data_IF_301525228996
#
_entry.id   IF_301525228996
#
_cell.length_a   1.000
_cell.length_b   1.000
_cell.length_c   1.000
_cell.angle_alpha   90.00
_cell.angle_beta   90.00
_cell.angle_gamma   90.00
#
_symmetry.space_group_name_H-M   'P 1'
#
loop_
_entity.id
_entity.type
_entity.pdbx_description
1 polymer ?
#
# COMPACT_ATOMS: atom_id res chain seq x y z
N UNK A 1 -12.39 -11.33 24.15
CA UNK A 1 -12.62 -12.23 22.10
C UNK A 1 -13.63 -11.04 21.17
N UNK A 2 -13.33 -10.13 20.91
CA UNK A 2 -13.74 -9.17 20.36
C UNK A 2 -13.49 -9.62 18.68
N UNK A 3 -14.13 -9.88 17.93
CA UNK A 3 -14.43 -10.75 16.71
C UNK A 3 -14.26 -9.02 15.48
N UNK A 4 -13.70 -8.24 15.20
CA UNK A 4 -13.30 -7.47 13.94
C UNK A 4 -14.70 -8.17 12.93
N UNK A 5 -15.99 -7.17 13.07
CA UNK A 5 -16.82 -7.48 12.00
C UNK A 5 -16.36 -7.33 10.70
N UNK A 6 -16.00 -7.51 9.70
CA UNK A 6 -15.28 -7.32 9.03
C UNK A 6 -16.26 -7.18 8.06
N UNK A 7 -16.25 -5.68 7.42
CA UNK A 7 -17.49 -5.15 6.85
C UNK A 7 -16.95 -5.00 5.62
N UNK A 8 -17.55 -6.07 5.09
CA UNK A 8 -17.63 -6.46 3.29
C UNK A 8 -18.23 -5.40 2.70
N UNK A 9 -17.26 -3.56 2.60
CA UNK A 9 -17.59 -2.20 1.93
C UNK A 9 -18.16 -2.70 0.31
N UNK A 10 -19.28 -2.93 -0.07
CA UNK A 10 -19.89 -3.05 -1.47
C UNK A 10 -20.02 -1.66 -2.07
N UNK A 11 -19.71 -1.93 -3.02
CA UNK A 11 -20.17 -0.91 -4.16
C UNK A 11 -21.68 0.01 -4.25
N UNK A 12 -22.67 -1.20 -3.76
CA UNK A 12 -23.77 -1.68 -3.89
C UNK A 12 -24.02 -0.30 -2.58
N UNK A 13 -23.50 -0.71 -1.39
CA UNK A 13 -23.72 -0.16 -0.33
C UNK A 13 -23.07 1.46 0.00
N UNK A 14 -22.20 1.60 -0.44
CA UNK A 14 -22.12 3.51 -0.72
C UNK A 14 -22.94 3.96 -2.04
N UNK A 15 -23.49 3.18 -2.61
CA UNK A 15 -24.27 4.08 -3.69
C UNK A 15 -25.92 4.12 -3.11
N UNK A 16 -26.21 2.83 -2.05
CA UNK A 16 -27.59 3.34 -1.80
C UNK A 16 -27.34 4.49 -0.73
N UNK A 17 -26.49 4.36 0.24
CA UNK A 17 -25.98 5.27 0.95
C UNK A 17 -26.44 7.37 0.40
N UNK A 18 -25.95 6.49 -0.77
CA UNK A 18 -25.52 8.28 -1.08
C UNK A 18 -27.33 8.23 -1.76
N UNK A 19 -27.81 7.22 -2.07
CA UNK A 19 -29.34 7.42 -2.64
C UNK A 19 -29.94 8.17 -1.41
N UNK A 20 -29.78 7.38 -0.18
CA UNK A 20 -30.91 7.16 1.38
C UNK A 20 -30.08 8.98 1.62
N UNK A 21 -28.58 9.81 1.55
CA UNK A 21 -28.65 10.92 1.11
C UNK A 21 -29.07 12.12 0.55
N UNK A 22 -29.02 11.61 -0.75
CA UNK A 22 -30.18 12.46 -1.85
C UNK A 22 -31.76 12.51 -1.21
N UNK A 23 -32.44 11.52 -0.66
CA UNK A 23 -33.51 11.43 0.02
C UNK A 23 -33.92 12.53 1.37
N UNK A 24 -32.56 12.51 2.35
CA UNK A 24 -32.43 13.47 3.12
C UNK A 24 -32.51 14.84 2.58
N UNK A 25 -31.78 15.44 1.26
CA UNK A 25 -32.04 16.65 1.00
C UNK A 25 -33.25 16.83 0.45
N UNK A 26 -33.88 16.12 0.27
CA UNK A 26 -35.27 16.07 -0.49
C UNK A 26 -36.23 16.61 0.41
N UNK A 27 -35.90 15.83 1.38
CA UNK A 27 -37.00 16.14 2.98
C UNK A 27 -36.38 17.59 3.54
N UNK A 28 -34.85 18.21 3.21
CA UNK A 28 -34.97 19.76 3.58
C UNK A 28 -35.45 20.62 2.62
N UNK A 29 -35.35 20.32 1.10
CA UNK A 29 -35.63 21.70 0.22
C UNK A 29 -37.09 21.70 0.11
N UNK A 30 -37.76 20.93 0.24
CA UNK A 30 -39.53 20.89 -0.50
C UNK A 30 -39.97 22.04 0.49
N UNK A 31 -39.80 22.73 1.71
CA UNK A 31 -40.48 22.98 2.25
C UNK A 31 -41.33 24.27 2.30
N UNK A 32 -41.53 25.01 0.92
CA UNK A 32 -42.06 26.17 0.45
C UNK A 32 -43.39 26.32 0.51
N UNK A 33 -44.54 25.00 0.53
CA UNK A 33 -45.91 25.38 0.27
C UNK A 33 -46.65 23.79 1.67
N UNK A 34 -45.73 23.77 2.79
CA UNK A 34 -46.30 22.73 3.18
C UNK A 34 -47.05 23.79 4.54
N UNK A 35 -47.91 22.93 4.72
CA UNK A 35 -48.64 23.47 6.34
C UNK A 35 -47.45 22.70 7.91
N UNK A 36 -48.02 23.47 8.57
CA UNK A 36 -46.81 23.44 9.94
C UNK A 36 -46.87 22.06 10.43
N UNK A 37 -48.04 21.15 10.04
CA UNK A 37 -48.12 20.13 10.22
C UNK A 37 -47.21 18.98 9.61
N UNK A 38 -47.03 19.49 7.62
CA UNK A 38 -46.43 18.83 7.01
C UNK A 38 -44.73 18.88 7.10
N UNK A 39 -44.58 20.41 7.39
CA UNK A 39 -43.04 20.44 8.07
C UNK A 39 -42.54 19.87 9.16
N UNK A 40 -43.56 19.68 10.15
CA UNK A 40 -43.11 18.74 11.12
C UNK A 40 -43.19 17.60 11.33
N UNK A 41 -43.93 16.45 10.31
CA UNK A 41 -43.66 15.67 9.57
C UNK A 41 -42.23 15.20 9.29
N UNK A 42 -42.12 15.88 7.59
CA UNK A 42 -40.78 15.99 7.06
C UNK A 42 -39.36 16.01 7.95
N UNK A 43 -39.74 17.39 9.10
CA UNK A 43 -38.26 17.05 9.72
C UNK A 43 -38.50 15.92 10.70
N UNK A 44 -39.27 15.44 11.40
CA UNK A 44 -39.53 14.08 12.41
C UNK A 44 -38.56 13.23 11.41
N UNK A 45 -39.40 12.89 9.99
CA UNK A 45 -38.77 12.19 9.02
C UNK A 45 -37.16 12.08 8.95
N UNK A 46 -36.33 13.41 8.46
CA UNK A 46 -34.84 13.27 8.14
C UNK A 46 -34.52 13.38 9.37
N UNK A 47 -34.68 13.75 10.71
CA UNK A 47 -34.41 13.52 12.13
C UNK A 47 -34.28 11.81 12.26
N UNK A 48 -35.07 10.76 12.34
CA UNK A 48 -35.49 9.83 12.35
C UNK A 48 -33.95 8.92 11.27
N UNK A 49 -33.99 9.04 10.34
CA UNK A 49 -32.89 8.46 9.26
C UNK A 49 -32.17 9.04 9.04
N UNK A 50 -31.69 10.44 9.20
CA UNK A 50 -30.45 10.74 9.13
C UNK A 50 -29.37 10.15 10.28
N UNK A 51 -29.65 9.95 11.54
CA UNK A 51 -28.50 9.56 12.28
C UNK A 51 -27.67 8.07 12.09
N UNK A 52 -29.06 7.32 11.50
CA UNK A 52 -28.50 6.02 10.70
C UNK A 52 -27.58 6.24 9.53
N UNK A 53 -28.27 6.73 8.88
CA UNK A 53 -27.19 7.17 7.40
C UNK A 53 -26.12 7.82 7.80
N UNK A 54 -26.35 8.51 8.98
CA UNK A 54 -24.26 8.92 9.38
C UNK A 54 -23.68 7.62 10.11
N UNK A 55 -23.96 7.07 10.44
CA UNK A 55 -23.47 6.03 11.34
C UNK A 55 -22.85 5.07 10.22
N UNK A 56 -23.65 4.82 9.62
CA UNK A 56 -23.46 3.67 8.52
C UNK A 56 -22.29 4.44 7.58
N UNK A 57 -22.64 5.69 7.17
CA UNK A 57 -21.51 6.34 6.47
C UNK A 57 -19.75 6.57 7.08
N UNK A 58 -20.00 6.67 8.31
CA UNK A 58 -18.85 7.24 8.47
C UNK A 58 -17.74 6.05 9.05
N UNK A 59 -17.94 4.91 9.15
CA UNK A 59 -16.92 3.91 9.32
C UNK A 59 -16.43 3.87 7.80
N UNK A 60 -17.10 3.94 6.38
CA UNK A 60 -16.73 3.72 5.14
C UNK A 60 -15.48 5.05 4.81
N UNK A 61 -16.56 6.47 5.34
CA UNK A 61 -15.67 7.41 5.14
C UNK A 61 -14.07 7.43 5.88
N UNK A 62 -14.35 6.63 6.96
CA UNK A 62 -13.02 6.26 7.80
C UNK A 62 -11.49 5.30 7.16
N UNK A 63 -12.26 4.49 6.58
CA UNK A 63 -11.28 3.68 5.80
C UNK A 63 -10.78 4.32 4.67
N UNK A 64 -11.96 5.03 3.54
CA UNK A 64 -12.18 5.12 1.89
C UNK A 64 -11.67 6.63 1.88
N UNK A 65 -11.87 7.52 2.40
CA UNK A 65 -11.32 8.93 2.48
C UNK A 65 -10.74 9.41 3.80
N UNK A 66 -10.07 9.27 4.34
CA UNK A 66 -9.28 9.13 5.85
C UNK A 66 -9.58 10.91 5.36
N UNK A 67 -8.59 11.34 4.80
CA UNK A 67 -8.38 13.09 4.59
C UNK A 67 -9.71 13.45 4.53
N UNK A 68 -10.64 13.03 4.44
CA UNK A 68 -12.16 14.13 4.73
C UNK A 68 -12.54 13.64 5.93
N UNK A 69 -12.05 12.55 6.71
CA UNK A 69 -12.94 12.21 7.68
C UNK A 69 -13.42 13.45 8.94
N UNK A 70 -12.14 14.00 9.12
CA UNK A 70 -12.54 15.17 10.19
C UNK A 70 -13.92 15.97 9.90
N UNK A 71 -13.71 16.33 8.30
CA UNK A 71 -14.42 17.50 7.78
C UNK A 71 -15.47 16.98 8.04
N UNK A 72 -16.05 15.77 7.78
CA UNK A 72 -17.23 14.72 7.17
C UNK A 72 -18.03 14.81 8.81
N UNK A 73 -17.44 14.46 9.99
CA UNK A 73 -17.87 14.16 11.14
C UNK A 73 -17.75 15.83 12.35
N UNK A 74 -17.14 16.92 11.45
CA UNK A 74 -17.56 18.56 11.72
C UNK A 74 -18.72 19.40 11.58
N UNK A 75 -19.22 18.36 10.28
CA UNK A 75 -20.24 19.08 9.93
C UNK A 75 -21.65 18.41 10.71
N UNK A 76 -21.55 16.93 10.99
CA UNK A 76 -22.62 16.69 12.29
C UNK A 76 -22.10 17.07 13.56
N UNK A 77 -20.90 17.13 14.39
CA UNK A 77 -20.99 17.26 15.92
C UNK A 77 -20.36 19.08 16.39
N UNK A 78 -21.61 19.10 17.19
CA UNK A 78 -21.45 20.77 17.76
C UNK A 78 -20.19 20.60 18.84
N UNK A 79 -19.18 21.29 18.38
CA UNK A 79 -17.95 21.83 19.20
C UNK A 79 -18.21 22.10 20.50
N UNK A 80 -17.86 22.57 21.55
CA UNK A 80 -17.32 23.91 22.32
C UNK A 80 -17.27 25.23 21.81
N UNK A 81 -18.30 26.08 21.91
CA UNK A 81 -18.48 27.11 21.06
C UNK A 81 -19.39 28.11 22.59
N UNK A 82 -18.88 29.16 21.90
CA UNK A 82 -18.97 30.67 22.79
C UNK A 82 -20.97 31.15 22.57
N UNK A 83 -20.89 30.73 21.10
CA UNK A 83 -22.50 31.04 20.49
C UNK A 83 -22.60 30.08 18.80
N UNK A 84 -23.97 30.61 18.39
CA UNK A 84 -24.32 30.09 17.27
C UNK A 84 -24.53 30.93 16.49
N UNK A 85 -23.36 30.53 14.95
CA UNK A 85 -23.93 31.27 14.01
C UNK A 85 -23.90 30.54 12.80
N UNK A 86 -23.94 30.97 11.14
CA UNK A 86 -23.92 30.06 10.31
C UNK A 86 -22.26 29.07 9.92
N UNK A 87 -21.46 29.67 10.33
CA UNK A 87 -20.64 28.73 10.45
C UNK A 87 -20.18 27.96 11.32
N UNK A 88 -20.72 28.01 12.47
CA UNK A 88 -20.54 27.04 13.73
C UNK A 88 -22.05 26.26 13.88
N UNK A 89 -22.94 26.66 13.15
CA UNK A 89 -24.25 25.59 12.95
C UNK A 89 -23.72 24.42 12.20
N UNK A 90 -24.03 23.03 13.33
CA UNK A 90 -23.91 21.67 12.77
C UNK A 90 -25.37 20.97 12.33
N UNK A 91 -25.69 20.37 11.82
CA UNK A 91 -26.70 18.88 11.97
C UNK A 91 -27.06 18.88 12.93
N UNK A 92 -26.22 18.37 14.10
CA UNK A 92 -26.75 18.03 15.66
C UNK A 92 -27.47 19.10 16.14
N UNK A 93 -27.35 20.58 15.83
CA UNK A 93 -27.83 21.47 15.99
C UNK A 93 -29.54 21.41 16.04
N UNK A 94 -29.90 21.08 14.56
CA UNK A 94 -30.68 21.27 13.63
C UNK A 94 -31.66 19.78 14.23
N UNK A 95 -31.08 18.57 14.61
CA UNK A 95 -31.70 17.86 15.54
C UNK A 95 -32.30 18.16 16.75
N UNK A 96 -31.33 18.97 17.60
CA UNK A 96 -32.16 19.44 18.63
C UNK A 96 -33.28 20.21 18.83
N UNK A 97 -33.05 20.91 17.42
CA UNK A 97 -34.28 21.83 17.63
C UNK A 97 -33.94 23.27 17.55
N UNK A 98 -32.52 23.46 17.29
CA UNK A 98 -32.39 24.71 18.16
C UNK A 98 -32.06 25.36 16.31
N UNK A 99 -33.11 26.80 16.38
CA UNK A 99 -32.99 27.57 15.45
C UNK A 99 -32.37 29.36 15.61
N UNK A 100 -31.84 29.80 14.55
CA UNK A 100 -31.77 31.22 14.52
C UNK A 100 -33.08 32.47 15.26
N UNK A 101 -32.89 32.78 15.86
CA UNK A 101 -33.90 33.16 16.79
C UNK A 101 -34.52 34.65 15.65
N UNK A 102 -33.89 35.45 14.58
CA UNK A 102 -34.24 36.20 14.25
C UNK A 102 -34.29 35.86 12.81
N UNK A 103 -34.68 34.52 12.07
CA UNK A 103 -34.24 34.23 10.72
C UNK A 103 -35.74 33.64 10.49
N UNK A 104 -36.59 33.10 9.55
CA UNK A 104 -37.39 32.25 9.40
C UNK A 104 -36.51 30.63 9.53
N UNK A 105 -37.97 29.82 9.67
CA UNK A 105 -36.78 28.11 9.72
C UNK A 105 -36.38 27.94 8.91
N UNK A 106 -36.57 28.16 7.46
CA UNK A 106 -36.36 27.49 5.86
C UNK A 106 -35.11 28.25 6.06
N UNK A 107 -34.23 29.02 6.60
CA UNK A 107 -33.16 29.97 6.72
C UNK A 107 -32.35 28.56 7.77
N UNK A 108 -32.66 28.10 8.40
CA UNK A 108 -32.14 27.49 9.16
C UNK A 108 -31.89 25.75 8.55
N UNK A 109 -33.10 25.21 7.55
CA UNK A 109 -33.36 24.13 6.94
C UNK A 109 -32.26 24.48 5.78
N UNK A 110 -32.08 25.70 5.07
CA UNK A 110 -30.44 25.67 4.24
C UNK A 110 -29.62 25.49 4.09
N UNK A 111 -28.97 25.58 5.56
CA UNK A 111 -28.18 25.56 6.35
C UNK A 111 -27.47 24.50 6.36
N UNK A 112 -29.05 23.25 7.07
CA UNK A 112 -28.29 21.88 6.91
C UNK A 112 -28.13 21.43 6.24
N UNK A 113 -28.67 22.03 4.86
CA UNK A 113 -29.14 21.18 3.61
C UNK A 113 -28.38 21.59 2.95
N UNK A 114 -26.83 22.59 3.03
CA UNK A 114 -25.96 22.76 3.01
C UNK A 114 -24.12 21.62 3.80
N UNK A 115 -24.46 21.58 4.65
CA UNK A 115 -24.09 20.54 5.78
C UNK A 115 -24.13 18.97 5.08
N UNK A 116 -25.47 18.88 5.49
CA UNK A 116 -25.82 17.17 4.19
C UNK A 116 -25.12 17.11 2.88
N UNK A 117 -25.38 18.12 2.37
CA UNK A 117 -24.90 18.17 0.70
C UNK A 117 -23.53 17.86 0.83
N UNK A 118 -22.78 18.70 1.79
CA UNK A 118 -21.24 18.35 1.50
C UNK A 118 -20.73 17.20 2.41
N UNK A 119 -21.36 16.63 3.40
CA UNK A 119 -21.25 15.39 3.69
C UNK A 119 -21.74 14.31 2.74
N UNK A 120 -22.89 14.12 1.89
CA UNK A 120 -23.08 13.64 1.26
C UNK A 120 -21.65 13.91 -0.64
N UNK A 121 -21.37 14.72 -0.42
CA UNK A 121 -20.63 14.65 -1.80
C UNK A 121 -18.90 14.04 -0.95
N UNK A 122 -18.74 14.43 0.34
CA UNK A 122 -17.53 13.48 0.84
C UNK A 122 -17.71 11.70 0.40
N UNK A 123 -19.06 11.44 0.86
CA UNK A 123 -19.15 9.76 0.22
C UNK A 123 -19.00 9.64 -0.89
N UNK A 124 -19.96 10.37 -2.18
CA UNK A 124 -19.53 10.16 -3.34
C UNK A 124 -18.05 10.00 -3.95
N UNK A 125 -17.12 10.51 -3.30
CA UNK A 125 -15.64 10.57 -3.01
C UNK A 125 -15.10 9.26 -2.69
N UNK A 126 -15.30 8.65 -2.00
CA UNK A 126 -15.13 7.28 -1.36
C UNK A 126 -15.43 6.02 -2.72
N UNK A 127 -16.63 6.32 -3.79
CA UNK A 127 -17.07 5.33 -4.37
C UNK A 127 -15.82 4.99 -5.46
N UNK A 128 -15.12 5.72 -6.50
CA UNK A 128 -14.08 5.71 -7.02
C UNK A 128 -12.42 4.73 -6.55
N UNK A 129 -12.44 5.29 -5.16
CA UNK A 129 -11.67 4.21 -4.05
C UNK A 129 -11.79 3.20 -3.83
N UNK A 130 -13.25 2.52 -4.19
CA UNK A 130 -13.45 1.05 -3.87
C UNK A 130 -12.72 0.03 -5.24
N UNK A 131 -13.12 0.98 -6.21
CA UNK A 131 -12.27 -0.01 -7.55
C UNK A 131 -10.65 0.15 -6.99
N UNK A 132 -9.95 0.95 -7.08
CA UNK A 132 -8.49 1.21 -6.98
C UNK A 132 -8.20 0.24 -5.85
N UNK A 133 -8.57 0.65 -5.25
CA UNK A 133 -8.31 -0.62 -3.82
C UNK A 133 -9.18 -2.08 -3.76
N UNK A 134 -9.48 -2.39 -4.66
CA UNK A 134 -10.04 -3.70 -4.86
C UNK A 134 -9.06 -4.27 -6.14
N UNK A 135 -8.45 -3.41 -6.45
CA UNK A 135 -7.84 -3.67 -8.09
C UNK A 135 -6.18 -3.81 -7.30
N UNK A 136 -5.39 -2.92 -6.41
CA UNK A 136 -4.29 -2.82 -5.88
C UNK A 136 -4.09 -4.35 -4.53
N UNK A 137 -5.36 -4.72 -4.07
CA UNK A 137 -5.03 -5.93 -3.48
C UNK A 137 -5.51 -7.43 -4.19
N UNK A 138 -6.15 -7.22 -5.50
CA UNK A 138 -6.01 -8.33 -6.42
C UNK A 138 -4.55 -8.48 -6.58
N UNK A 139 -4.56 -7.28 -7.04
CA UNK A 139 -2.61 -7.07 -7.35
C UNK A 139 -1.69 -7.51 -6.49
N UNK A 140 -2.02 -7.31 -5.47
CA UNK A 140 -1.34 -7.83 -3.91
C UNK A 140 -1.27 -9.15 -3.70
N UNK A 141 -2.40 -9.53 -3.80
CA UNK A 141 -2.67 -11.66 -4.11
C UNK A 141 -2.27 -12.05 -5.05
N UNK A 142 -2.37 -11.43 -6.06
CA UNK A 142 -1.65 -12.36 -7.51
C UNK A 142 -0.45 -12.47 -7.23
N UNK A 143 0.54 -11.15 -6.62
CA UNK A 143 1.92 -11.29 -6.57
C UNK A 143 2.44 -12.35 -5.32
N UNK A 144 1.75 -12.00 -4.41
CA UNK A 144 1.87 -12.87 -3.25
C UNK A 144 0.17 -13.53 -2.96
N UNK A 145 0.92 -14.87 -3.81
CA UNK A 145 -0.29 -15.83 -3.27
C UNK A 145 -0.15 -16.73 -2.08
N UNK A 146 -1.96 -15.86 -1.35
CA UNK A 146 -1.73 -16.78 0.56
C UNK A 146 -1.91 -18.62 -0.18
N UNK A 147 -0.62 -19.17 0.01
CA UNK A 147 -1.27 -20.61 -0.67
C UNK A 147 -1.27 -21.14 1.27
N UNK A 148 -2.51 -21.95 1.05
CA UNK A 148 -2.71 -22.57 2.36
C UNK A 148 -2.00 -23.72 2.23
N UNK A 149 -0.51 -23.88 2.77
CA UNK A 149 0.47 -25.17 2.84
C UNK A 149 -0.23 -26.51 3.14
N UNK A 150 -0.51 -27.84 2.40
CA UNK A 150 -0.48 -28.51 2.83
C UNK A 150 0.17 -29.18 3.68
N UNK A 151 -0.24 -29.69 5.09
CA UNK A 151 0.71 -29.83 6.14
C UNK A 151 1.82 -30.81 5.49
N UNK A 152 1.99 -31.59 4.41
CA UNK A 152 2.37 -33.03 4.25
C UNK A 152 3.38 -32.47 3.25
N UNK A 153 3.84 -30.83 2.40
CA UNK A 153 4.70 -30.37 1.81
C UNK A 153 5.63 -29.85 2.50
N UNK A 154 5.93 -29.34 3.66
CA UNK A 154 7.05 -29.01 4.09
C UNK A 154 7.84 -29.70 4.06
N UNK A 155 8.80 -29.67 3.00
CA UNK A 155 10.38 -29.88 2.59
C UNK A 155 11.44 -29.54 3.88
N UNK A 156 11.91 -29.51 4.32
CA UNK A 156 12.83 -29.64 5.72
C UNK A 156 13.16 -28.17 6.12
N UNK A 157 13.42 -27.52 5.18
CA UNK A 157 14.14 -25.97 5.18
C UNK A 157 13.34 -24.82 5.55
N UNK A 158 13.00 -24.66 6.87
CA UNK A 158 12.53 -23.07 7.14
C UNK A 158 13.33 -21.92 7.08
N UNK A 159 14.66 -22.09 6.38
CA UNK A 159 15.86 -20.86 5.40
C UNK A 159 15.68 -21.23 4.05
N UNK A 160 15.58 -20.28 3.45
CA UNK A 160 16.27 -20.14 1.97
C UNK A 160 17.68 -19.54 1.98
N UNK A 161 18.13 -18.55 2.97
CA UNK A 161 19.50 -18.30 3.50
C UNK A 161 20.24 -18.99 4.93
N UNK A 162 21.09 -19.77 5.04
CA UNK A 162 21.45 -20.37 6.09
C UNK A 162 23.05 -19.90 6.41
N UNK A 163 23.41 -18.61 6.27
CA UNK A 163 24.34 -17.97 6.22
C UNK A 163 24.27 -16.67 7.07
N UNK A 164 25.53 -16.54 8.06
CA UNK A 164 25.33 -15.29 8.82
C UNK A 164 26.49 -14.32 8.19
N UNK A 165 26.13 -13.24 8.27
CA UNK A 165 26.95 -12.39 7.40
C UNK A 165 27.45 -11.57 8.84
N UNK A 166 28.69 -10.50 8.56
CA UNK A 166 29.49 -10.05 9.52
C UNK A 166 29.24 -8.53 9.45
N UNK A 167 28.03 -8.20 8.52
CA UNK A 167 27.53 -6.95 8.35
C UNK A 167 25.97 -6.78 9.22
N UNK A 168 25.29 -6.43 9.93
CA UNK A 168 24.52 -6.37 10.75
C UNK A 168 23.14 -5.93 10.01
N UNK A 169 23.40 -5.17 9.00
CA UNK A 169 22.33 -4.81 7.89
C UNK A 169 22.04 -5.86 6.98
N UNK A 170 23.46 -7.14 6.43
CA UNK A 170 22.43 -7.96 5.87
C UNK A 170 22.38 -8.71 6.42
N UNK A 171 22.57 -9.53 8.18
CA UNK A 171 21.96 -10.29 8.52
C UNK A 171 20.25 -9.70 8.65
N UNK A 172 20.01 -8.57 8.77
CA UNK A 172 18.50 -7.46 9.04
C UNK A 172 17.92 -8.50 7.66
N UNK A 173 18.11 -7.91 6.20
CA UNK A 173 18.03 -8.75 4.85
C UNK A 173 17.44 -10.12 4.91
N UNK A 174 18.57 -10.97 5.34
CA UNK A 174 18.45 -12.71 5.43
C UNK A 174 17.25 -12.33 6.44
N UNK A 175 17.17 -12.32 7.65
CA UNK A 175 16.01 -12.29 8.75
C UNK A 175 14.70 -12.07 7.40
N UNK A 176 14.83 -10.68 6.97
CA UNK A 176 13.47 -10.75 6.33
C UNK A 176 13.26 -11.77 5.22
N UNK A 177 14.15 -11.98 4.54
CA UNK A 177 14.02 -12.83 3.42
C UNK A 177 13.81 -14.61 3.64
N UNK A 178 14.21 -14.68 4.64
CA UNK A 178 13.53 -16.04 5.72
C UNK A 178 12.24 -16.07 5.82
N UNK A 179 11.74 -14.76 6.82
CA UNK A 179 10.61 -14.28 7.16
C UNK A 179 9.43 -15.02 5.51
N UNK A 180 9.67 -14.10 4.31
CA UNK A 180 8.80 -14.14 3.70
C UNK A 180 9.03 -15.26 2.70
N UNK A 181 10.29 -16.05 2.56
CA UNK A 181 10.41 -17.56 2.31
C UNK A 181 8.78 -18.08 3.06
N UNK A 182 9.62 -18.06 4.34
CA UNK A 182 8.53 -19.22 5.33
C UNK A 182 6.96 -18.93 5.31
N UNK A 183 6.92 -17.56 5.14
CA UNK A 183 5.35 -17.27 5.17
C UNK A 183 4.75 -17.29 3.69
N UNK A 184 5.44 -17.86 2.36
CA UNK A 184 5.02 -18.51 1.01
C UNK A 184 4.72 -16.84 0.26
N UNK A 185 5.57 -15.65 0.85
CA UNK A 185 5.86 -14.48 0.22
C UNK A 185 6.79 -14.19 -0.75
N UNK A 186 6.70 -15.10 -2.15
CA UNK A 186 8.11 -16.02 -2.73
C UNK A 186 8.36 -14.50 -3.89
N UNK A 187 7.44 -13.68 -4.13
CA UNK A 187 7.71 -12.21 -5.15
C UNK A 187 8.75 -11.40 -3.98
N UNK A 188 8.38 -11.27 -2.88
CA UNK A 188 8.90 -10.51 -1.45
C UNK A 188 10.28 -11.01 -1.36
N UNK A 189 10.46 -12.56 -0.98
CA UNK A 189 11.56 -12.92 -0.30
C UNK A 189 12.43 -13.05 -1.83
N UNK A 190 12.03 -13.19 -3.29
CA UNK A 190 13.04 -12.98 -4.89
C UNK A 190 12.90 -12.03 -4.45
N UNK A 191 12.94 -10.72 -4.56
CA UNK A 191 13.12 -9.01 -4.95
C UNK A 191 14.13 -8.89 -3.82
N UNK A 192 13.86 -9.02 -2.43
CA UNK A 192 15.21 -8.66 -1.51
C UNK A 192 16.41 -9.80 -1.52
N UNK A 193 16.13 -10.82 -2.28
CA UNK A 193 17.72 -11.59 -2.61
C UNK A 193 18.32 -11.23 -3.31
N UNK A 194 17.49 -10.63 -4.38
CA UNK A 194 18.44 -10.25 -5.49
C UNK A 194 19.00 -8.69 -5.12
N UNK A 195 17.82 -7.92 -4.06
CA UNK A 195 18.47 -6.77 -3.25
C UNK A 195 20.19 -6.76 -2.43
N UNK A 196 20.14 -8.37 -2.15
CA UNK A 196 20.88 -8.91 -1.04
C UNK A 196 22.64 -9.27 -1.86
N UNK A 197 22.12 -9.85 -3.17
CA UNK A 197 23.09 -10.41 -3.86
C UNK A 197 23.39 -8.90 -4.43
N UNK A 198 22.37 -7.79 -5.15
CA UNK A 198 23.18 -7.02 -5.96
C UNK A 198 24.31 -6.03 -4.57
N UNK A 199 23.84 -6.13 -2.90
CA UNK A 199 24.71 -4.97 -2.29
C UNK A 199 25.97 -5.83 -2.34
N UNK A 200 26.10 -7.14 -2.11
CA UNK A 200 27.49 -7.75 -2.01
C UNK A 200 28.09 -7.91 -2.90
N UNK A 201 27.81 -7.71 -4.09
CA UNK A 201 28.22 -7.46 -5.25
C UNK A 201 28.65 -5.98 -5.85
N UNK A 202 28.05 -5.40 -5.04
CA UNK A 202 28.48 -3.70 -5.03
C UNK A 202 29.39 -3.59 -4.06
N UNK A 203 29.74 -4.22 -2.88
CA UNK A 203 30.83 -3.87 -2.06
C UNK A 203 32.01 -4.97 -2.51
N UNK A 204 31.78 -6.34 -3.11
CA UNK A 204 33.11 -6.62 -3.88
C UNK A 204 33.24 -5.86 -4.83
N UNK A 205 32.83 -4.80 -6.01
CA UNK A 205 33.34 -3.92 -6.86
C UNK A 205 34.10 -3.12 -6.24
N UNK A 206 33.58 -2.49 -5.24
CA UNK A 206 34.16 -1.52 -4.29
C UNK A 206 35.17 -1.55 -3.50
N UNK A 207 35.41 -2.52 -3.14
CA UNK A 207 37.15 -3.77 -2.88
C UNK A 207 38.15 -3.39 -3.69
N UNK A 208 37.74 -3.55 -5.09
CA UNK A 208 38.56 -3.58 -6.46
C UNK A 208 38.57 -1.98 -6.64
N UNK A 209 37.57 -1.46 -7.00
CA UNK A 209 37.17 0.08 -7.48
C UNK A 209 36.93 1.06 -6.83
N UNK A 210 37.58 1.59 -5.74
CA UNK A 210 37.32 2.23 -4.93
C UNK A 210 36.84 3.53 -5.27
N UNK A 211 36.12 4.20 -4.82
CA UNK A 211 35.14 5.82 -5.38
C UNK A 211 36.17 6.92 -5.57
N UNK A 212 37.42 6.93 -5.61
CA UNK A 212 38.36 7.58 -5.37
C UNK A 212 38.84 8.55 -7.11
N UNK A 213 37.75 8.09 -8.17
CA UNK A 213 38.23 8.47 -9.45
C UNK A 213 36.81 8.01 -10.12
N UNK A 214 35.78 9.16 -10.81
CA UNK A 214 34.73 9.10 -11.55
C UNK A 214 34.77 7.83 -12.05
N UNK A 215 35.72 7.34 -12.68
CA UNK A 215 35.96 6.22 -13.76
C UNK A 215 35.62 5.02 -12.91
N UNK A 216 35.74 4.99 -11.58
CA UNK A 216 35.60 4.04 -10.76
C UNK A 216 34.35 4.00 -10.29
N UNK A 217 33.74 5.01 -10.25
CA UNK A 217 32.17 5.09 -9.60
C UNK A 217 31.46 5.07 -11.08
N UNK A 218 31.65 5.05 -12.17
CA UNK A 218 31.06 4.49 -13.06
C UNK A 218 30.95 3.29 -13.43
N UNK A 219 31.76 1.78 -12.71
CA UNK A 219 31.59 0.76 -12.81
C UNK A 219 30.30 0.44 -11.97
N UNK A 220 29.99 1.02 -11.00
CA UNK A 220 29.00 0.59 -10.71
C UNK A 220 27.87 1.08 -9.83
N UNK A 221 27.74 3.16 -10.51
CA UNK A 221 26.88 3.61 -10.46
C UNK A 221 26.78 4.64 -11.63
N UNK A 222 25.78 4.77 -11.96
CA UNK A 222 25.03 5.42 -13.31
C UNK A 222 24.97 6.91 -12.58
N UNK A 223 25.90 7.53 -13.27
CA UNK A 223 25.82 9.07 -12.94
C UNK A 223 25.09 10.01 -13.21
N UNK A 224 24.26 9.45 -14.52
CA UNK A 224 23.45 10.11 -15.35
C UNK A 224 21.74 10.00 -14.47
N UNK A 225 21.61 8.84 -14.25
CA UNK A 225 20.65 8.75 -13.57
C UNK A 225 20.57 8.80 -12.21
N UNK A 226 21.62 8.88 -11.17
CA UNK A 226 21.73 9.39 -10.18
C UNK A 226 21.34 7.63 -9.16
N UNK A 227 21.94 7.11 -9.68
CA UNK A 227 21.08 5.35 -9.37
C UNK A 227 22.49 4.37 -9.19
N UNK A 228 22.46 3.63 -8.69
CA UNK A 228 23.14 1.68 -8.36
C UNK A 228 22.78 0.98 -9.87
N UNK A 229 23.93 0.97 -10.51
CA UNK A 229 23.18 -0.42 -11.33
C UNK A 229 22.67 -1.15 -11.23
N UNK A 230 21.67 -2.20 -12.05
CA UNK A 230 21.07 -3.05 -11.97
C UNK A 230 22.12 -4.39 -11.70
N UNK A 231 21.61 -5.30 -10.90
CA UNK A 231 22.17 -6.73 -10.82
C UNK A 231 23.27 -7.36 -11.82
N UNK A 232 22.22 -7.71 -12.80
CA UNK A 232 22.89 -7.91 -13.98
C UNK A 232 23.61 -7.13 -14.73
N UNK A 233 23.35 -6.11 -14.91
CA UNK A 233 24.85 -5.16 -14.97
C UNK A 233 25.98 -5.07 -14.68
N UNK A 234 25.93 -5.51 -12.85
CA UNK A 234 27.02 -5.08 -12.21
C UNK A 234 27.39 -6.75 -12.59
N UNK A 235 26.64 -7.76 -12.88
CA UNK A 235 27.39 -9.46 -12.82
C UNK A 235 28.31 -9.48 -14.20
N UNK A 236 27.72 -8.30 -15.54
CA UNK A 236 28.09 -8.50 -16.93
C UNK A 236 29.50 -7.97 -16.98
N UNK A 237 29.36 -6.35 -15.88
CA UNK A 237 30.55 -5.68 -15.84
C UNK A 237 31.95 -6.29 -15.16
N UNK A 238 31.26 -7.29 -13.97
CA UNK A 238 32.36 -7.75 -13.47
C UNK A 238 32.94 -9.30 -14.23
N UNK A 239 31.79 -9.75 -15.34
CA UNK A 239 32.40 -11.10 -16.48
C UNK A 239 33.57 -10.06 -17.76
N UNK A 240 33.26 -9.01 -17.67
CA UNK A 240 34.06 -8.13 -18.49
C UNK A 240 35.58 -7.70 -18.18
N UNK A 241 35.40 -7.70 -16.40
CA UNK A 241 36.37 -7.62 -16.30
C UNK A 241 37.44 -8.52 -14.71
N UNK A 242 36.80 -9.70 -15.12
CA UNK A 242 37.56 -10.99 -14.77
C UNK A 242 38.83 -11.09 -14.50
N UNK A 243 39.74 -10.31 -15.38
CA UNK A 243 41.10 -10.61 -15.80
C UNK A 243 41.58 -9.56 -14.51
N UNK A 244 41.03 -8.44 -14.36
CA UNK A 244 41.36 -7.38 -13.49
C UNK A 244 40.56 -7.36 -11.83
N UNK A 245 40.31 -8.23 -11.68
CA UNK A 245 39.89 -8.96 -10.38
C UNK A 245 40.97 -10.15 -10.13
N UNK A 246 41.33 -10.05 -8.61
CA UNK A 246 42.28 -11.04 -8.24
C UNK A 246 42.01 -11.78 -7.48
N UNK A 247 41.02 -12.54 -8.41
CA UNK A 247 39.96 -13.64 -7.75
C UNK A 247 40.39 -15.00 -8.90
N UNK A 248 39.66 -16.09 -9.01
CA UNK A 248 39.45 -16.98 -10.07
C UNK A 248 38.57 -16.19 -11.05
N UNK A 249 38.78 -16.64 -12.22
CA UNK A 249 38.26 -16.33 -13.22
C UNK A 249 37.24 -16.90 -13.60
N UNK A 250 37.28 -18.65 -13.13
CA UNK A 250 36.52 -19.44 -13.30
C UNK A 250 35.16 -19.56 -12.01
N UNK A 251 35.54 -18.89 -10.97
CA UNK A 251 34.72 -18.77 -9.72
C UNK A 251 33.91 -17.76 -10.55
N UNK A 252 34.19 -16.41 -11.05
CA UNK A 252 33.60 -15.05 -11.21
C UNK A 252 32.71 -15.33 -12.66
N UNK A 253 33.14 -16.73 -13.20
CA UNK A 253 32.13 -17.10 -14.55
C UNK A 253 31.14 -17.85 -13.79
N UNK A 254 31.04 -18.66 -13.06
CA UNK A 254 30.18 -19.50 -12.46
C UNK A 254 29.06 -18.47 -11.61
N UNK A 255 29.67 -17.30 -10.86
CA UNK A 255 28.71 -16.84 -10.07
C UNK A 255 27.98 -15.85 -10.92
N UNK A 256 28.48 -15.41 -12.14
CA UNK A 256 27.30 -14.40 -12.96
C UNK A 256 26.38 -15.61 -13.67
N UNK A 257 26.78 -16.67 -14.10
CA UNK A 257 26.19 -17.60 -14.53
C UNK A 257 24.37 -17.99 -13.49
N UNK A 258 25.13 -18.34 -12.42
CA UNK A 258 23.72 -18.69 -11.44
C UNK A 258 22.96 -17.04 -11.08
N UNK A 259 24.15 -15.79 -11.17
CA UNK A 259 22.96 -14.35 -11.12
C UNK A 259 21.49 -14.13 -12.82
N UNK A 260 22.78 -14.76 -13.50
CA UNK A 260 21.65 -14.52 -14.81
C UNK A 260 20.47 -15.59 -14.41
N UNK A 261 20.40 -16.85 -13.82
CA UNK A 261 19.30 -17.19 -14.19
C UNK A 261 18.53 -17.10 -13.25
N UNK A 262 18.55 -15.65 -12.23
CA UNK A 262 17.35 -15.26 -11.74
C UNK A 262 16.89 -14.35 -12.22
N UNK A 263 17.30 -14.13 -13.44
CA UNK A 263 16.32 -13.12 -14.67
C UNK A 263 15.01 -13.70 -15.28
N UNK A 264 13.75 -13.03 -14.65
CA UNK A 264 12.52 -13.56 -15.59
C UNK A 264 12.89 -13.46 -16.92
N UNK A 265 12.13 -14.76 -17.84
CA UNK A 265 12.05 -13.97 -19.22
C UNK A 265 11.13 -13.24 -19.51
N UNK A 266 11.35 -12.32 -20.02
CA UNK A 266 10.55 -11.11 -20.60
C UNK A 266 9.59 -11.59 -21.90
N UNK A 267 8.74 -11.84 -21.90
CA UNK A 267 7.98 -12.55 -22.90
C UNK A 267 7.72 -11.30 -23.75
N UNK A 268 8.26 -11.22 -25.06
CA UNK A 268 7.82 -10.24 -25.98
C UNK A 268 6.19 -9.84 -25.95
N UNK A 269 5.80 -8.42 -25.56
CA UNK A 269 4.69 -8.44 -26.16
C UNK A 269 3.21 -8.55 -24.99
N UNK A 270 3.63 -8.87 -23.73
CA UNK A 270 2.91 -9.49 -22.80
C UNK A 270 3.32 -7.94 -21.74
N UNK A 271 1.84 -7.11 -21.72
CA UNK A 271 1.91 -5.80 -20.88
C UNK A 271 1.79 -6.51 -18.93
N UNK A 272 2.17 -7.83 -18.70
CA UNK A 272 2.11 -8.54 -18.13
C UNK A 272 3.27 -8.91 -17.05
N UNK A 273 3.63 -8.59 -15.89
CA UNK A 273 4.88 -8.29 -15.16
C UNK A 273 5.52 -9.57 -15.12
N UNK A 274 6.36 -9.67 -14.79
CA UNK A 274 7.92 -10.75 -14.17
C UNK A 274 6.86 -12.32 -13.91
N UNK A 275 7.48 -13.31 -14.32
CA UNK A 275 6.82 -13.99 -13.94
C UNK A 275 6.90 -14.43 -12.55
N UNK A 276 5.67 -14.40 -11.54
CA UNK A 276 5.55 -14.41 -10.31
C UNK A 276 6.28 -15.77 -9.83
N UNK A 277 7.62 -16.07 -9.30
CA UNK A 277 8.63 -17.39 -8.86
C UNK A 277 8.14 -17.93 -8.08
N UNK A 278 7.95 -19.18 -7.84
CA UNK A 278 7.30 -20.00 -7.41
C UNK A 278 8.52 -20.74 -5.92
N UNK A 279 8.04 -21.37 -5.45
CA UNK A 279 8.98 -21.80 -4.11
C UNK A 279 10.10 -23.09 -4.83
N UNK A 280 9.30 -23.24 -5.62
CA UNK A 280 10.34 -24.27 -6.72
C UNK A 280 11.46 -23.32 -7.58
N UNK A 281 11.27 -22.37 -7.57
CA UNK A 281 12.09 -21.43 -8.71
C UNK A 281 12.88 -20.65 -7.64
N UNK A 282 12.47 -20.31 -6.29
CA UNK A 282 13.06 -19.85 -5.34
C UNK A 282 14.38 -20.58 -4.96
N UNK A 283 13.96 -21.79 -4.69
CA UNK A 283 15.53 -23.13 -4.47
C UNK A 283 15.77 -23.24 -5.76
N UNK A 284 15.27 -23.59 -6.54
CA UNK A 284 16.40 -23.64 -8.27
C UNK A 284 17.42 -22.40 -8.27
N UNK A 285 17.07 -21.27 -7.69
CA UNK A 285 17.88 -20.29 -8.17
C UNK A 285 18.91 -20.30 -7.46
N UNK A 286 19.46 -21.19 -6.24
CA UNK A 286 20.24 -21.46 -5.56
C UNK A 286 21.39 -20.03 -5.20
N UNK A 287 20.15 -19.19 -4.17
CA UNK A 287 20.19 -18.01 -3.73
C UNK A 287 21.68 -18.26 -1.88
N UNK A 288 21.15 -18.91 -1.35
CA UNK A 288 22.23 -19.41 -0.83
C UNK A 288 23.60 -19.63 -1.32
N UNK A 289 23.77 -20.52 -2.23
CA UNK A 289 25.04 -20.63 -3.11
C UNK A 289 25.81 -19.22 -3.59
N UNK A 290 25.20 -18.76 -4.58
CA UNK A 290 25.64 -16.97 -4.67
C UNK A 290 25.90 -16.57 -3.29
N UNK A 291 25.04 -16.07 -2.42
CA UNK A 291 25.48 -15.67 -0.83
C UNK A 291 27.15 -15.44 -0.69
N UNK A 292 27.25 -17.28 -0.21
CA UNK A 292 28.24 -18.02 -0.12
C UNK A 292 29.46 -17.77 -0.73
N UNK A 293 29.49 -17.41 -2.22
CA UNK A 293 30.47 -17.25 -2.86
C UNK A 293 30.86 -15.68 -3.11
N UNK A 294 29.77 -14.73 -3.29
CA UNK A 294 30.35 -13.51 -2.82
C UNK A 294 31.36 -13.43 -1.52
N UNK A 295 30.45 -14.29 -0.33
CA UNK A 295 31.14 -13.45 0.91
C UNK A 295 32.43 -13.73 0.80
N UNK A 296 32.83 -15.25 0.25
CA UNK A 296 34.25 -16.10 0.45
C UNK A 296 34.64 -14.76 -0.47
N UNK A 297 34.84 -14.35 -1.77
CA UNK A 297 35.59 -13.83 -2.73
C UNK A 297 35.63 -12.31 -1.72
N UNK A 298 34.56 -11.64 -1.44
CA UNK A 298 34.96 -10.52 -0.67
C UNK A 298 35.92 -10.64 0.50
N UNK A 299 35.78 -11.88 1.70
CA UNK A 299 36.96 -11.93 2.54
C UNK A 299 38.08 -11.89 2.00
N UNK A 300 38.33 -13.30 0.61
CA UNK A 300 39.58 -13.05 0.00
C UNK A 300 40.06 -11.96 -0.51
N UNK A 301 39.44 -10.87 -0.88
CA UNK A 301 39.43 -9.58 -1.18
C UNK A 301 40.29 -8.89 0.08
N UNK A 302 39.86 -8.80 0.95
CA UNK A 302 40.04 -7.78 2.09
C UNK A 302 41.58 -8.53 2.74
N UNK A 303 41.78 -9.33 2.52
CA UNK A 303 43.39 -10.10 3.44
C UNK A 303 44.69 -9.40 2.08
#
# INVERSE_FOLDING_TARGET
MSGQNNIDISKDEISDLIRIGNVLLDLLEDNSEVDEKGYQKKRNMFIGEYNKWYSRCLPIIRSMVPDKAIRFESLYHTNNRSGTNEYTYTVQDYIQGIYFKDKPKSYTDNITTKRVREQNSILKAALPRITDFSFDMERFVKINPIRSQPSHSLTRQDKLIDHDFYDEHYNSMRTEINSNFKRGFTMSAFVLSRELIRNLLLDMIRIQFPPRSEENVSIYYDINNNCHKELRTLALTIRERKDDLDLNPEAIEHLVEMICTMEPETKPGSHSFLTIPTQENLLAYRIEEIMDLLTDMIDFMKQ
#
